data_IF_000635029271
#
_entry.id   IF_000635029271
#
_cell.length_a   1.000
_cell.length_b   1.000
_cell.length_c   1.000
_cell.angle_alpha   90.00
_cell.angle_beta   90.00
_cell.angle_gamma   90.00
#
_symmetry.space_group_name_H-M   'P 1'
#
loop_
_entity.id
_entity.type
_entity.pdbx_description
1 polymer ?
#
# COMPACT_ATOMS: atom_id res chain seq x y z
N UNK A 1 -34.51 72.53 3.41
CA UNK A 1 -35.67 71.66 3.32
C UNK A 1 -35.40 69.89 2.87
N UNK A 2 -35.58 69.10 3.65
CA UNK A 2 -34.32 68.22 3.50
C UNK A 2 -34.88 67.24 2.10
N UNK A 3 -34.02 67.25 0.73
CA UNK A 3 -33.85 66.24 0.04
C UNK A 3 -32.98 64.65 0.58
N UNK A 4 -34.17 63.65 0.79
CA UNK A 4 -33.62 62.20 1.24
C UNK A 4 -33.44 61.87 -0.32
N UNK A 5 -32.15 61.57 -0.82
CA UNK A 5 -32.07 60.30 -1.92
C UNK A 5 -31.22 59.44 -1.57
N UNK A 6 -32.04 58.41 -1.39
CA UNK A 6 -31.37 56.88 -1.04
C UNK A 6 -30.82 56.33 -2.17
N UNK A 7 -28.96 56.63 -2.13
CA UNK A 7 -27.97 55.40 -3.03
C UNK A 7 -28.45 54.20 -2.81
N UNK A 8 -29.09 53.30 -3.06
CA UNK A 8 -28.82 52.05 -3.17
C UNK A 8 -27.22 51.64 -3.73
N UNK A 9 -26.27 51.22 -3.24
CA UNK A 9 -24.82 50.91 -3.50
C UNK A 9 -24.71 49.67 -3.96
N UNK A 10 -24.99 49.12 -5.10
CA UNK A 10 -24.68 47.54 -5.51
C UNK A 10 -23.50 46.79 -5.21
N UNK A 11 -22.92 46.51 -4.03
CA UNK A 11 -21.97 45.61 -4.22
C UNK A 11 -21.76 44.75 -4.90
N UNK A 12 -21.39 44.81 -6.44
CA UNK A 12 -21.10 43.35 -6.61
C UNK A 12 -19.80 42.86 -6.48
N UNK A 13 -19.66 41.96 -5.39
CA UNK A 13 -18.76 41.31 -5.10
C UNK A 13 -18.41 39.99 -6.14
N UNK A 14 -17.62 40.26 -6.75
CA UNK A 14 -16.66 39.40 -7.78
C UNK A 14 -16.42 38.28 -7.11
N UNK A 15 -17.03 37.14 -6.88
CA UNK A 15 -16.47 35.82 -6.34
C UNK A 15 -15.88 35.37 -7.69
N UNK A 16 -14.85 35.84 -7.24
CA UNK A 16 -13.15 34.99 -7.65
C UNK A 16 -13.24 33.47 -7.99
N UNK A 17 -14.25 33.16 -8.60
CA UNK A 17 -13.85 31.63 -8.44
C UNK A 17 -13.01 30.95 -9.41
N UNK A 18 -11.32 31.17 -8.85
CA UNK A 18 -10.44 30.29 -9.03
C UNK A 18 -11.09 28.86 -9.71
N UNK A 19 -11.04 28.76 -10.65
CA UNK A 19 -10.83 27.46 -11.61
C UNK A 19 -9.64 26.99 -11.06
N UNK A 20 -9.44 25.65 -10.51
CA UNK A 20 -8.32 24.87 -10.37
C UNK A 20 -7.57 24.98 -11.99
N UNK A 21 -6.20 25.53 -12.08
CA UNK A 21 -5.80 25.38 -13.14
C UNK A 21 -5.64 24.15 -14.22
N UNK A 22 -6.05 24.12 -15.27
CA UNK A 22 -6.48 22.74 -15.75
C UNK A 22 -5.16 21.93 -15.79
N UNK A 23 -4.95 20.82 -15.06
CA UNK A 23 -4.47 19.91 -15.45
C UNK A 23 -4.95 19.33 -16.13
N UNK A 24 -3.81 19.42 -17.54
CA UNK A 24 -3.80 18.18 -18.53
C UNK A 24 -3.65 16.52 -18.27
N UNK A 25 -5.06 15.99 -18.48
CA UNK A 25 -4.94 14.93 -18.17
C UNK A 25 -4.17 13.73 -18.19
N UNK A 26 -3.54 13.93 -16.84
CA UNK A 26 -2.27 12.84 -17.28
C UNK A 26 -2.38 11.47 -17.55
N UNK A 27 -2.10 11.54 -18.66
CA UNK A 27 -2.08 10.05 -19.67
C UNK A 27 -1.87 8.84 -18.55
N UNK A 28 -2.62 7.85 -18.69
CA UNK A 28 -2.25 6.66 -17.62
C UNK A 28 -1.01 6.06 -17.81
N UNK A 29 -0.07 5.04 -16.72
CA UNK A 29 1.38 5.12 -16.94
C UNK A 29 1.56 3.83 -17.79
N UNK A 30 2.08 3.95 -19.22
CA UNK A 30 2.20 2.91 -19.79
C UNK A 30 3.56 2.31 -19.39
N UNK A 31 3.72 1.11 -19.31
CA UNK A 31 5.07 0.24 -19.33
C UNK A 31 6.12 0.00 -20.16
N UNK A 32 6.86 0.84 -20.20
CA UNK A 32 7.89 1.58 -21.16
C UNK A 32 8.98 -0.08 -21.37
N UNK A 33 9.37 -0.34 -20.13
CA UNK A 33 10.39 -2.08 -20.07
C UNK A 33 9.93 -2.51 -18.52
N UNK A 34 10.29 -3.24 -18.62
CA UNK A 34 10.67 -4.14 -17.21
C UNK A 34 11.91 -5.39 -17.71
N UNK A 35 11.82 -5.55 -16.34
CA UNK A 35 13.55 -6.41 -16.39
C UNK A 35 13.68 -7.37 -15.13
N UNK A 36 13.80 -8.44 -15.23
CA UNK A 36 14.56 -9.43 -14.10
C UNK A 36 15.75 -9.10 -13.77
N UNK A 37 16.02 -8.57 -12.50
CA UNK A 37 17.33 -8.24 -12.22
C UNK A 37 18.00 -9.23 -11.52
N UNK A 38 16.95 -9.98 -11.25
CA UNK A 38 17.89 -11.56 -10.51
C UNK A 38 19.04 -11.85 -11.49
N UNK A 39 18.95 -11.95 -13.02
CA UNK A 39 19.53 -12.36 -14.38
C UNK A 39 20.79 -11.72 -14.31
N UNK A 40 21.25 -10.51 -13.53
CA UNK A 40 22.36 -9.82 -13.11
C UNK A 40 23.16 -9.83 -11.87
N UNK A 41 22.70 -10.71 -11.28
CA UNK A 41 23.05 -11.16 -9.97
C UNK A 41 23.46 -12.65 -10.28
N UNK A 42 24.52 -13.17 -11.35
CA UNK A 42 24.71 -14.37 -11.36
C UNK A 42 25.23 -14.96 -9.98
N UNK A 43 24.55 -15.95 -9.58
CA UNK A 43 25.10 -16.91 -8.43
C UNK A 43 24.16 -17.41 -7.35
N UNK A 44 24.75 -18.62 -7.57
CA UNK A 44 23.15 -19.72 -6.88
C UNK A 44 22.67 -19.08 -4.79
N UNK A 45 21.36 -18.43 -5.51
CA UNK A 45 20.99 -17.58 -4.20
C UNK A 45 21.93 -16.80 -3.29
N UNK A 46 22.97 -15.84 -4.20
CA UNK A 46 23.85 -14.63 -3.89
C UNK A 46 25.26 -14.78 -3.42
N UNK A 47 25.58 -16.18 -4.20
CA UNK A 47 27.23 -16.04 -3.77
C UNK A 47 27.88 -16.07 -4.74
N UNK A 48 27.73 -14.89 -5.95
CA UNK A 48 28.78 -14.52 -7.04
C UNK A 48 29.38 -13.19 -6.77
N UNK A 49 30.75 -13.22 -7.26
CA UNK A 49 31.42 -12.08 -7.19
C UNK A 49 31.26 -11.15 -8.24
N UNK A 50 30.03 -10.97 -9.40
CA UNK A 50 29.61 -10.37 -10.25
C UNK A 50 28.83 -9.35 -10.02
N UNK A 51 29.57 -7.74 -10.15
CA UNK A 51 28.71 -6.59 -10.57
C UNK A 51 27.96 -6.48 -11.26
N UNK A 52 26.78 -5.98 -11.57
CA UNK A 52 25.87 -6.14 -12.59
C UNK A 52 25.58 -4.32 -12.95
N UNK A 53 25.49 -3.93 -14.07
CA UNK A 53 24.70 -2.56 -14.78
C UNK A 53 23.76 -2.88 -15.29
N UNK A 54 22.32 -1.76 -15.11
CA UNK A 54 21.03 -1.88 -16.07
C UNK A 54 21.68 -0.71 -16.21
N UNK A 55 21.02 -0.20 -17.33
CA UNK A 55 20.64 0.82 -18.25
C UNK A 55 19.07 1.06 -17.96
N UNK A 56 18.02 1.42 -17.60
CA UNK A 56 16.69 1.90 -17.52
C UNK A 56 15.92 2.74 -18.24
N UNK A 57 16.95 3.40 -18.90
CA UNK A 57 16.50 4.42 -19.95
C UNK A 57 16.20 5.60 -19.58
N UNK A 58 16.20 6.91 -20.36
CA UNK A 58 16.58 8.00 -20.07
C UNK A 58 17.81 8.24 -18.81
N UNK A 59 18.52 7.87 -19.20
CA UNK A 59 20.07 8.00 -18.26
C UNK A 59 20.03 7.85 -16.88
N UNK A 60 19.24 7.11 -16.15
CA UNK A 60 18.53 6.24 -14.98
C UNK A 60 19.28 5.05 -14.96
N UNK A 61 20.60 4.79 -14.60
CA UNK A 61 21.50 3.32 -14.13
C UNK A 61 21.61 2.90 -13.13
N UNK A 62 21.37 1.66 -12.74
CA UNK A 62 21.56 0.86 -11.75
C UNK A 62 22.62 0.01 -11.72
N UNK A 63 23.28 -0.02 -10.91
CA UNK A 63 24.67 -0.42 -10.83
C UNK A 63 24.12 -1.21 -9.37
N UNK A 64 24.22 -3.04 -9.52
CA UNK A 64 24.44 -3.34 -8.15
C UNK A 64 26.11 -4.14 -7.99
N UNK A 65 25.91 -4.12 -6.79
CA UNK A 65 27.41 -4.87 -6.05
C UNK A 65 26.93 -6.21 -5.23
N UNK A 66 27.85 -6.95 -4.88
CA UNK A 66 27.54 -7.93 -4.11
C UNK A 66 27.57 -7.46 -2.71
N UNK A 67 27.11 -7.54 -1.67
CA UNK A 67 27.89 -7.29 -0.26
C UNK A 67 29.44 -7.77 -0.12
N UNK A 68 30.37 -7.46 0.45
CA UNK A 68 31.42 -8.14 0.68
C UNK A 68 31.37 -9.09 2.29
N UNK A 69 32.13 -9.81 2.41
CA UNK A 69 32.16 -10.54 3.49
C UNK A 69 31.05 -11.91 3.87
N UNK A 70 31.01 -12.03 2.74
CA UNK A 70 29.72 -13.21 2.92
C UNK A 70 28.11 -12.76 3.65
N UNK A 71 27.95 -11.57 3.39
CA UNK A 71 26.64 -10.84 3.59
C UNK A 71 25.94 -11.50 2.50
N UNK A 72 24.58 -11.78 3.10
CA UNK A 72 23.80 -12.37 2.06
C UNK A 72 22.85 -10.64 1.21
N UNK A 73 22.57 -10.58 -0.18
CA UNK A 73 22.12 -9.71 -0.61
C UNK A 73 23.07 -9.01 -1.63
N UNK A 74 22.56 -7.37 -2.20
CA UNK A 74 23.41 -6.83 -2.85
C UNK A 74 23.12 -5.52 -2.39
N UNK A 75 24.17 -4.38 -2.90
CA UNK A 75 24.07 -3.07 -2.90
C UNK A 75 23.57 -2.25 -4.24
N UNK A 76 22.62 -1.45 -4.44
CA UNK A 76 22.14 -0.75 -5.11
C UNK A 76 22.89 0.89 -5.21
N UNK A 77 23.06 0.91 -6.40
CA UNK A 77 23.59 2.40 -6.58
C UNK A 77 22.74 2.81 -7.90
N UNK A 78 22.48 4.17 -7.95
CA UNK A 78 21.49 4.62 -8.85
C UNK A 78 22.04 6.00 -9.10
N UNK A 79 22.50 5.62 -10.69
CA UNK A 79 23.03 6.86 -10.80
C UNK A 79 22.29 7.49 -11.80
N UNK A 80 22.64 9.04 -12.43
CA UNK A 80 21.93 9.36 -13.48
C UNK A 80 23.25 10.30 -14.35
N UNK A 81 22.75 10.56 -15.69
CA UNK A 81 24.01 10.75 -16.40
C UNK A 81 25.35 10.95 -16.26
N UNK A 82 25.68 9.68 -15.86
CA UNK A 82 27.03 9.14 -15.86
C UNK A 82 27.70 10.28 -14.29
N UNK A 83 27.38 11.47 -13.76
CA UNK A 83 27.83 12.03 -12.61
C UNK A 83 27.34 12.33 -11.44
N UNK A 84 26.08 11.68 -11.30
CA UNK A 84 25.25 11.87 -9.80
C UNK A 84 25.15 10.94 -9.25
N UNK A 85 25.09 10.55 -7.69
CA UNK A 85 24.66 9.17 -7.41
C UNK A 85 23.41 9.65 -6.79
N UNK A 86 21.98 9.14 -6.86
CA UNK A 86 20.94 9.53 -6.72
C UNK A 86 20.19 8.61 -5.40
N UNK A 87 20.76 7.37 -5.11
CA UNK A 87 20.55 7.25 -3.88
C UNK A 87 21.34 5.64 -3.33
N UNK A 88 21.95 5.36 -2.38
CA UNK A 88 22.36 4.13 -1.98
C UNK A 88 21.57 2.95 -1.37
N UNK A 89 20.74 1.82 -2.03
CA UNK A 89 19.67 1.25 -1.52
C UNK A 89 20.83 -0.02 -0.74
N UNK A 90 20.59 -0.80 0.82
CA UNK A 90 22.10 -1.56 0.64
C UNK A 90 21.12 -3.14 1.59
N UNK A 91 21.59 -4.28 1.19
CA UNK A 91 20.83 -5.82 1.92
C UNK A 91 20.02 -6.24 1.30
N UNK A 92 19.63 -5.40 -0.43
CA UNK A 92 18.50 -5.52 -0.79
C UNK A 92 18.89 -6.24 -1.82
N UNK A 93 17.48 -7.76 -1.47
CA UNK A 93 17.67 -9.06 -2.90
C UNK A 93 16.86 -8.13 -4.32
N UNK A 94 17.51 -7.39 -5.06
CA UNK A 94 16.92 -6.58 -6.26
C UNK A 94 16.24 -7.80 -7.58
N UNK A 95 15.06 -8.11 -7.28
CA UNK A 95 14.15 -9.14 -8.33
C UNK A 95 14.20 -8.44 -9.35
N UNK A 96 13.58 -7.25 -9.64
CA UNK A 96 13.16 -6.41 -10.59
C UNK A 96 13.00 -5.05 -10.81
N UNK A 97 13.03 -4.35 -12.32
CA UNK A 97 12.45 -2.67 -12.26
C UNK A 97 11.17 -2.48 -13.35
N UNK A 98 10.85 -1.80 -12.91
CA UNK A 98 9.72 -1.30 -14.14
C UNK A 98 9.81 0.39 -14.78
N UNK A 99 9.93 0.79 -16.02
CA UNK A 99 10.02 2.17 -15.99
C UNK A 99 8.23 2.26 -16.39
N UNK A 100 7.93 3.15 -16.11
CA UNK A 100 6.53 3.74 -16.40
C UNK A 100 6.66 5.05 -16.91
N UNK A 101 5.66 5.81 -18.10
CA UNK A 101 5.52 7.23 -18.31
C UNK A 101 3.96 7.84 -18.49
N UNK A 102 3.83 8.85 -17.34
CA UNK A 102 2.66 9.30 -16.81
C UNK A 102 3.00 10.58 -17.68
N UNK A 103 2.47 11.11 -18.75
CA UNK A 103 2.45 11.88 -19.34
C UNK A 103 4.11 12.40 -19.41
N UNK A 104 4.88 13.61 -19.07
CA UNK A 104 5.64 14.46 -19.44
C UNK A 104 6.86 13.83 -18.21
N UNK A 105 5.88 13.01 -17.54
CA UNK A 105 6.64 12.30 -16.23
C UNK A 105 7.13 11.20 -16.20
N UNK A 106 8.68 10.10 -15.92
CA UNK A 106 9.12 9.21 -16.22
C UNK A 106 9.38 8.57 -14.66
N UNK A 107 8.73 7.52 -13.96
CA UNK A 107 8.69 6.90 -13.36
C UNK A 107 9.87 5.86 -12.88
N UNK A 108 10.30 5.34 -12.01
CA UNK A 108 10.81 4.11 -11.73
C UNK A 108 10.34 3.19 -10.48
N UNK A 109 9.88 1.66 -10.58
CA UNK A 109 9.78 0.96 -9.41
C UNK A 109 11.08 -0.11 -9.38
N UNK A 110 12.01 -0.11 -8.77
CA UNK A 110 12.81 -1.24 -8.25
C UNK A 110 12.29 -1.82 -6.93
N UNK A 111 12.41 -3.38 -7.14
CA UNK A 111 11.95 -4.36 -6.29
C UNK A 111 12.64 -5.01 -5.21
N UNK A 112 13.19 -5.16 -4.28
CA UNK A 112 14.04 -5.30 -3.39
C UNK A 112 13.00 -6.69 -2.69
N UNK A 113 13.38 -7.85 -3.05
CA UNK A 113 13.17 -8.97 -2.00
C UNK A 113 13.80 -9.05 -0.87
N UNK A 114 13.89 -9.21 0.51
CA UNK A 114 14.45 -9.00 1.67
C UNK A 114 14.88 -11.02 2.17
N UNK A 115 13.97 -11.76 1.40
CA UNK A 115 14.74 -13.16 1.24
C UNK A 115 14.16 -14.02 2.36
N UNK A 116 12.89 -13.33 3.22
CA UNK A 116 12.68 -14.32 4.75
C UNK A 116 11.40 -15.12 4.44
N UNK A 117 11.02 -15.86 5.29
CA UNK A 117 9.98 -17.13 5.28
C UNK A 117 8.68 -16.03 5.26
N UNK A 118 8.33 -15.12 5.05
CA UNK A 118 7.04 -14.12 5.28
C UNK A 118 7.38 -13.51 3.60
N UNK A 119 8.17 -13.22 2.88
CA UNK A 119 8.12 -13.06 1.34
C UNK A 119 8.24 -11.16 1.37
N UNK A 120 9.26 -10.34 2.64
CA UNK A 120 8.90 -9.37 2.73
C UNK A 120 9.84 -8.06 1.64
N UNK A 121 8.72 -7.35 0.47
CA UNK A 121 9.48 -6.95 -0.38
C UNK A 121 9.13 -5.43 -0.11
N UNK A 122 10.31 -4.63 -0.90
CA UNK A 122 9.93 -3.23 -0.63
C UNK A 122 10.35 -2.53 -1.90
N UNK A 123 9.42 -1.55 -2.56
CA UNK A 123 9.43 -0.74 -3.45
C UNK A 123 10.20 0.61 -3.19
N UNK A 124 11.10 0.54 -4.34
CA UNK A 124 11.98 2.07 -4.46
C UNK A 124 11.63 2.88 -5.61
N UNK A 125 11.35 3.77 -5.34
CA UNK A 125 10.62 5.02 -6.36
C UNK A 125 11.72 5.91 -6.75
N UNK A 126 11.62 6.20 -8.54
CA UNK A 126 12.26 7.06 -8.99
C UNK A 126 11.71 7.97 -9.75
N UNK A 127 11.94 8.98 -9.76
CA UNK A 127 11.38 10.17 -10.91
C UNK A 127 11.88 10.95 -11.31
N UNK A 128 11.76 11.08 -12.56
CA UNK A 128 11.81 12.13 -13.55
C UNK A 128 10.87 13.19 -13.96
N UNK A 129 10.64 14.42 -13.58
CA UNK A 129 9.53 15.07 -13.41
C UNK A 129 8.65 15.64 -15.15
N UNK A 130 9.75 16.09 -15.92
CA UNK A 130 10.00 16.12 -17.01
C UNK A 130 11.35 15.64 -17.86
N UNK A 131 11.22 15.27 -18.84
CA UNK A 131 12.61 15.37 -20.16
C UNK A 131 14.17 16.04 -19.58
N UNK A 132 13.74 17.20 -19.30
CA UNK A 132 14.79 18.18 -18.95
C UNK A 132 15.18 18.33 -17.40
N UNK A 133 14.55 17.97 -16.37
CA UNK A 133 14.72 17.59 -14.99
C UNK A 133 15.91 16.69 -14.71
N UNK A 134 16.32 16.43 -13.94
CA UNK A 134 17.33 15.57 -13.19
C UNK A 134 16.15 14.33 -12.22
N UNK A 135 16.80 13.25 -12.73
CA UNK A 135 16.23 11.80 -11.30
C UNK A 135 16.43 12.16 -9.81
N UNK A 136 15.31 11.99 -9.51
CA UNK A 136 15.07 12.07 -8.21
C UNK A 136 14.79 10.80 -7.10
N UNK A 137 15.21 10.29 -6.13
CA UNK A 137 14.95 9.29 -5.43
C UNK A 137 13.16 9.94 -4.53
N UNK A 138 12.53 9.02 -4.62
CA UNK A 138 10.91 9.66 -4.57
C UNK A 138 10.63 8.88 -3.07
N UNK A 139 11.16 7.54 -2.49
CA UNK A 139 10.88 6.96 -1.41
C UNK A 139 11.16 5.32 -1.68
N UNK A 140 10.93 4.75 -0.44
CA UNK A 140 10.59 3.27 -0.35
C UNK A 140 9.35 3.26 0.37
N UNK A 141 8.44 1.93 -0.27
CA UNK A 141 7.39 1.37 0.35
C UNK A 141 7.76 -0.16 0.97
N UNK A 142 7.68 -0.39 2.13
CA UNK A 142 8.29 -1.89 3.11
C UNK A 142 7.01 -2.39 2.42
N UNK A 143 6.86 -3.19 1.64
CA UNK A 143 5.34 -4.37 2.20
C UNK A 143 5.67 -5.29 3.11
N UNK A 144 4.57 -5.52 4.05
CA UNK A 144 4.21 -5.79 4.79
C UNK A 144 4.04 -7.75 4.74
N UNK A 145 3.85 -7.83 3.10
CA UNK A 145 4.06 -9.15 2.39
C UNK A 145 3.19 -8.85 1.16
N UNK A 146 4.24 -9.34 -0.22
CA UNK A 146 3.94 -8.84 -1.40
C UNK A 146 3.70 -10.41 -1.86
N UNK A 147 2.27 -10.71 -2.56
CA UNK A 147 1.80 -12.00 -3.20
C UNK A 147 2.56 -11.65 -4.73
N UNK A 148 3.49 -12.61 -4.79
CA UNK A 148 4.39 -12.81 -5.96
C UNK A 148 3.44 -12.30 -7.33
N UNK A 149 2.17 -11.87 -7.43
CA UNK A 149 1.80 -11.07 -8.37
C UNK A 149 2.44 -10.02 -8.95
N UNK A 150 3.10 -9.77 -10.00
CA UNK A 150 3.98 -9.24 -10.92
C UNK A 150 4.07 -7.59 -10.70
N UNK A 151 5.21 -7.18 -9.53
CA UNK A 151 5.08 -5.49 -9.54
C UNK A 151 4.99 -4.91 -10.57
N UNK A 152 4.77 -5.13 -12.02
CA UNK A 152 4.18 -4.10 -12.86
C UNK A 152 2.65 -4.01 -13.17
N UNK A 153 1.75 -4.96 -12.20
CA UNK A 153 0.40 -4.25 -11.93
C UNK A 153 0.19 -3.64 -10.90
N UNK A 154 1.18 -3.32 -10.18
CA UNK A 154 1.05 -2.37 -8.67
C UNK A 154 0.61 -0.81 -8.92
N UNK A 155 1.24 -0.69 -10.45
CA UNK A 155 1.01 0.99 -10.57
C UNK A 155 -0.64 0.46 -11.80
N UNK A 156 -1.03 1.95 -10.97
CA UNK A 156 -2.63 2.24 -11.72
C UNK A 156 -2.82 3.25 -12.02
N UNK A 157 -3.84 4.06 -12.72
CA UNK A 157 -4.44 5.51 -13.01
C UNK A 157 -5.95 5.61 -12.65
N UNK A 158 -5.95 6.93 -12.09
CA UNK A 158 -7.33 7.10 -12.03
C UNK A 158 -7.01 8.72 -11.38
N UNK A 159 -8.48 9.29 -12.06
CA UNK A 159 -8.64 11.07 -12.30
C UNK A 159 -7.17 11.86 -12.80
N UNK A 160 -6.50 11.18 -13.70
CA UNK A 160 -5.00 11.56 -13.76
C UNK A 160 -3.94 11.53 -13.20
N UNK A 161 -3.72 10.46 -11.90
CA UNK A 161 -2.58 10.16 -11.32
C UNK A 161 -2.43 9.23 -11.16
N UNK A 162 -1.03 8.80 -10.90
CA UNK A 162 -0.46 7.92 -10.80
C UNK A 162 -0.49 7.14 -8.85
N UNK A 163 -1.00 5.89 -9.21
CA UNK A 163 -1.28 5.17 -7.77
C UNK A 163 -0.16 3.92 -7.61
N UNK A 164 0.64 3.65 -6.47
CA UNK A 164 0.86 2.24 -6.07
C UNK A 164 0.01 1.54 -5.03
N UNK A 165 -0.51 0.07 -5.49
CA UNK A 165 -1.38 -0.37 -5.01
C UNK A 165 -0.38 -1.31 -4.07
N UNK A 166 -0.49 -1.62 -2.37
CA UNK A 166 0.63 -2.83 -1.78
C UNK A 166 -0.80 -3.18 -1.06
N UNK A 167 -0.26 -3.66 0.01
CA UNK A 167 -1.11 -4.37 1.06
C UNK A 167 -0.41 -4.40 2.73
N UNK A 168 -1.47 -3.94 3.40
CA UNK A 168 -0.99 -3.69 5.28
C UNK A 168 -1.02 -5.62 5.48
N UNK A 169 0.16 -6.05 5.58
CA UNK A 169 0.50 -7.16 6.49
C UNK A 169 0.55 -7.27 8.01
N UNK A 170 0.43 -5.92 8.42
CA UNK A 170 -0.02 -5.72 10.35
C UNK A 170 -0.42 -6.79 11.02
N UNK A 171 -1.91 -7.79 10.06
CA UNK A 171 -2.43 -8.28 10.61
C UNK A 171 -2.66 -9.61 10.12
N UNK A 172 -1.15 -9.87 9.59
CA UNK A 172 -0.86 -11.36 9.18
C UNK A 172 -1.10 -12.69 10.26
N UNK A 173 -0.64 -12.00 11.28
CA UNK A 173 -0.70 -12.93 12.87
C UNK A 173 -1.83 -12.79 13.75
N UNK A 174 -2.38 -11.70 13.26
CA UNK A 174 -3.04 -10.72 14.12
C UNK A 174 -4.57 -11.76 15.21
N UNK A 175 -3.72 -12.36 16.41
CA UNK A 175 -4.34 -13.22 17.40
C UNK A 175 -4.30 -14.76 17.04
N UNK A 176 -4.03 -14.92 16.27
CA UNK A 176 -3.73 -16.51 15.63
C UNK A 176 -2.56 -16.98 14.85
N UNK A 177 -1.99 -17.93 13.97
CA UNK A 177 -1.04 -18.10 13.36
C UNK A 177 -1.08 -18.08 11.68
N UNK A 178 -0.54 -17.63 11.03
CA UNK A 178 -0.47 -17.02 9.68
C UNK A 178 -1.56 -17.70 9.10
N UNK A 179 -1.57 -19.36 9.22
CA UNK A 179 -2.45 -19.88 8.32
C UNK A 179 -4.04 -20.00 8.67
N UNK A 180 -4.42 -19.42 10.05
CA UNK A 180 -5.45 -19.07 10.64
C UNK A 180 -6.06 -17.57 10.33
N UNK A 181 -4.70 -16.84 10.59
CA UNK A 181 -5.41 -15.23 10.28
C UNK A 181 -5.83 -15.19 9.11
N UNK A 182 -6.38 -15.95 8.22
CA UNK A 182 -6.01 -16.38 6.18
C UNK A 182 -5.40 -15.26 6.05
N UNK A 183 -3.73 -14.80 6.76
CA UNK A 183 -3.17 -13.60 6.17
C UNK A 183 -3.85 -12.66 5.87
N UNK A 184 -4.60 -12.33 7.22
CA UNK A 184 -5.15 -10.73 6.57
C UNK A 184 -4.01 -9.61 6.30
N UNK A 185 -4.91 -9.38 4.97
CA UNK A 185 -4.53 -8.37 4.00
C UNK A 185 -5.20 -7.17 3.68
N UNK A 186 -4.65 -6.01 3.93
CA UNK A 186 -5.61 -5.03 3.55
C UNK A 186 -5.07 -3.84 2.53
N UNK A 187 -5.59 -3.84 1.22
CA UNK A 187 -5.28 -3.24 0.11
C UNK A 187 -4.44 -1.62 0.64
N UNK A 188 -3.73 -0.76 0.46
CA UNK A 188 -2.86 0.66 0.84
C UNK A 188 -2.95 0.94 -0.56
N UNK A 189 -2.81 2.38 -0.80
CA UNK A 189 -2.95 3.12 -1.81
C UNK A 189 -2.05 4.59 -1.72
N UNK A 190 -1.16 4.06 -2.28
CA UNK A 190 -0.12 5.31 -2.46
C UNK A 190 -0.11 6.83 -3.68
N UNK A 191 -0.51 7.61 -3.32
CA UNK A 191 -0.06 8.44 -4.75
C UNK A 191 1.04 8.60 -5.17
N UNK A 192 1.52 8.46 -6.35
CA UNK A 192 3.05 9.01 -6.59
C UNK A 192 2.63 10.04 -7.53
N UNK A 193 3.57 11.33 -7.36
CA UNK A 193 3.84 12.24 -7.55
C UNK A 193 4.84 12.72 -8.10
N UNK A 194 5.80 13.90 -8.54
CA UNK A 194 6.75 14.09 -8.80
C UNK A 194 7.48 14.66 -7.10
N UNK A 195 7.01 15.40 -6.59
CA UNK A 195 7.53 15.53 -5.18
C UNK A 195 7.51 14.56 -4.01
N UNK A 196 6.94 13.28 -4.46
CA UNK A 196 7.13 12.37 -3.44
C UNK A 196 5.76 11.41 -3.21
N UNK A 197 5.79 10.32 -2.15
CA UNK A 197 4.92 9.26 -2.18
C UNK A 197 3.92 10.22 -1.11
N UNK A 198 2.80 9.69 -1.37
CA UNK A 198 1.73 10.03 0.08
C UNK A 198 0.57 8.91 0.03
N UNK A 199 0.77 8.30 1.17
CA UNK A 199 -0.69 6.93 1.56
C UNK A 199 -2.26 8.00 1.74
N UNK A 200 -2.79 7.75 0.77
CA UNK A 200 -3.98 8.15 0.09
C UNK A 200 -5.30 6.75 0.37
N UNK A 201 -5.22 6.05 1.40
CA UNK A 201 -6.36 4.99 1.23
C UNK A 201 -8.13 5.81 1.08
N UNK A 202 -7.97 6.73 1.77
CA UNK A 202 -9.07 7.24 1.63
C UNK A 202 -10.14 7.35 0.12
N UNK A 203 -9.37 7.99 -0.80
CA UNK A 203 -9.87 7.91 -2.01
C UNK A 203 -10.63 6.80 -2.25
N UNK A 204 -10.08 5.94 -2.07
CA UNK A 204 -10.55 4.29 -2.48
C UNK A 204 -11.37 3.55 -1.58
N UNK A 205 -11.94 4.12 -0.65
CA UNK A 205 -13.35 3.90 0.22
C UNK A 205 -14.19 2.98 -0.19
N UNK A 206 -14.69 2.93 -1.58
CA UNK A 206 -15.12 1.69 -1.74
C UNK A 206 -14.76 0.69 -2.45
N UNK A 207 -13.57 0.52 -2.38
CA UNK A 207 -12.69 -0.65 -1.81
C UNK A 207 -13.26 -1.59 -1.14
N UNK A 208 -12.61 -0.70 0.09
CA UNK A 208 -13.10 -1.62 1.47
C UNK A 208 -14.31 -1.40 1.48
N UNK A 209 -15.33 -1.30 1.01
CA UNK A 209 -17.08 -1.53 0.93
C UNK A 209 -17.24 -2.26 0.59
N UNK A 210 -16.65 -3.03 -0.89
CA UNK A 210 -16.76 -3.72 -1.57
C UNK A 210 -16.43 -5.21 -1.30
N UNK A 211 -14.68 -4.99 -0.65
CA UNK A 211 -14.50 -6.20 0.51
C UNK A 211 -15.33 -6.61 1.42
N UNK A 212 -15.89 -5.32 2.23
CA UNK A 212 -16.64 -5.65 3.74
C UNK A 212 -18.02 -6.54 2.84
N UNK A 213 -18.36 -6.70 1.52
CA UNK A 213 -19.62 -7.19 1.00
C UNK A 213 -19.01 -8.87 0.77
N UNK A 214 -18.10 -9.11 0.16
CA UNK A 214 -17.41 -10.53 0.49
C UNK A 214 -16.93 -10.99 2.01
N UNK A 215 -16.88 -10.51 2.69
CA UNK A 215 -16.64 -10.86 3.75
C UNK A 215 -18.32 -11.30 4.65
N UNK A 216 -19.21 -10.17 4.36
CA UNK A 216 -20.07 -10.26 5.02
C UNK A 216 -21.15 -11.49 4.50
N UNK A 217 -20.77 -12.30 3.42
CA UNK A 217 -21.09 -13.62 2.01
C UNK A 217 -20.56 -14.56 2.89
N UNK A 218 -18.74 -14.54 3.03
CA UNK A 218 -18.08 -15.43 4.03
C UNK A 218 -18.51 -15.51 5.43
N UNK A 219 -18.54 -14.76 6.19
CA UNK A 219 -19.35 -14.99 7.36
C UNK A 219 -20.71 -15.59 7.67
N UNK A 220 -21.67 -15.45 6.44
CA UNK A 220 -22.89 -16.39 6.73
C UNK A 220 -22.62 -17.63 6.41
N UNK A 221 -21.38 -18.02 5.28
CA UNK A 221 -21.10 -19.34 4.77
C UNK A 221 -20.57 -20.31 6.26
N UNK A 222 -19.79 -19.30 6.72
CA UNK A 222 -19.04 -19.74 7.92
C UNK A 222 -19.97 -20.03 9.08
N UNK A 223 -21.13 -19.01 9.23
CA UNK A 223 -21.66 -19.12 10.29
C UNK A 223 -22.80 -20.36 10.13
N UNK A 224 -23.27 -20.27 8.74
CA UNK A 224 -23.90 -21.50 8.31
C UNK A 224 -23.47 -23.21 8.14
N UNK A 225 -22.00 -23.31 8.36
CA UNK A 225 -21.53 -24.39 8.37
C UNK A 225 -21.48 -24.89 9.62
N UNK A 226 -21.37 -23.76 10.81
CA UNK A 226 -21.19 -24.18 12.10
C UNK A 226 -21.98 -25.23 12.39
N UNK A 227 -21.64 -26.34 13.59
CA UNK A 227 -22.43 -26.90 14.39
C UNK A 227 -23.36 -26.23 15.55
N UNK A 228 -23.93 -26.78 16.39
CA UNK A 228 -25.02 -26.14 17.12
C UNK A 228 -24.25 -25.50 18.48
N UNK A 229 -23.01 -25.89 18.90
CA UNK A 229 -22.42 -25.75 19.24
C UNK A 229 -21.21 -24.15 19.21
N UNK A 230 -21.22 -23.16 19.87
CA UNK A 230 -20.39 -21.87 19.94
C UNK A 230 -19.66 -21.57 20.78
N UNK A 231 -18.52 -21.88 20.43
CA UNK A 231 -17.50 -22.02 21.14
C UNK A 231 -17.40 -20.74 21.86
N UNK A 232 -16.31 -20.12 23.02
CA UNK A 232 -16.02 -18.86 22.94
C UNK A 232 -15.00 -18.12 21.59
N UNK A 233 -14.62 -17.18 22.02
CA UNK A 233 -14.51 -16.01 21.12
C UNK A 233 -12.59 -16.06 20.96
N UNK A 234 -11.99 -16.59 22.07
CA UNK A 234 -10.88 -16.68 21.93
C UNK A 234 -10.42 -18.22 23.04
N UNK A 235 -9.64 -19.08 22.38
CA UNK A 235 -8.99 -20.04 23.15
C UNK A 235 -8.36 -19.55 24.83
N UNK A 236 -7.49 -20.34 25.53
CA UNK A 236 -6.50 -20.20 26.34
C UNK A 236 -5.71 -19.28 26.65
N UNK A 237 -4.87 -19.18 25.44
CA UNK A 237 -3.74 -18.46 24.74
C UNK A 237 -4.14 -17.14 24.31
N UNK A 238 -5.77 -16.70 24.10
CA UNK A 238 -5.59 -16.03 23.44
C UNK A 238 -6.34 -15.72 22.21
N UNK A 239 -6.07 -16.31 21.40
CA UNK A 239 -6.10 -17.13 20.10
C UNK A 239 -7.31 -16.74 19.70
N UNK A 240 -7.84 -16.56 18.43
CA UNK A 240 -9.27 -16.99 17.80
C UNK A 240 -9.56 -18.53 17.76
N UNK A 241 -10.58 -18.61 18.14
CA UNK A 241 -10.81 -20.32 17.95
C UNK A 241 -11.38 -20.67 16.96
N UNK A 242 -11.77 -19.77 15.66
CA UNK A 242 -12.45 -20.58 14.57
C UNK A 242 -12.42 -18.74 13.81
N UNK A 243 -12.68 -19.41 12.25
CA UNK A 243 -12.27 -18.80 11.59
C UNK A 243 -13.50 -17.57 11.66
N UNK A 244 -14.77 -17.71 11.94
CA UNK A 244 -15.64 -16.37 12.11
C UNK A 244 -15.24 -15.72 12.54
N UNK A 245 -14.40 -15.69 13.80
CA UNK A 245 -13.59 -14.10 14.84
C UNK A 245 -12.77 -13.55 13.82
N UNK A 246 -11.93 -14.67 13.18
CA UNK A 246 -11.02 -13.65 12.26
C UNK A 246 -11.66 -12.76 11.18
N UNK A 247 -12.87 -13.11 10.39
CA UNK A 247 -13.62 -12.66 9.69
C UNK A 247 -14.27 -11.72 10.33
N UNK A 248 -14.86 -11.18 11.47
CA UNK A 248 -15.62 -10.27 12.08
C UNK A 248 -14.19 -9.18 12.60
N UNK A 249 -12.87 -9.75 12.84
CA UNK A 249 -12.23 -8.64 13.05
C UNK A 249 -11.95 -8.28 11.69
N UNK A 250 -11.62 -9.00 10.57
CA UNK A 250 -11.53 -8.27 9.01
C UNK A 250 -12.26 -7.39 8.51
N UNK A 251 -13.55 -7.92 8.98
CA UNK A 251 -14.80 -6.79 8.43
C UNK A 251 -14.50 -5.61 9.45
N UNK A 252 -14.45 -5.66 10.87
CA UNK A 252 -14.05 -4.28 11.44
C UNK A 252 -12.91 -3.46 10.74
N UNK A 253 -11.89 -4.07 10.73
CA UNK A 253 -10.51 -3.43 10.18
C UNK A 253 -10.67 -2.77 8.90
N UNK A 254 -12.05 -3.54 8.18
CA UNK A 254 -12.20 -3.03 6.43
C UNK A 254 -13.36 -1.50 6.92
N UNK A 255 -13.94 -1.56 7.84
CA UNK A 255 -15.06 -0.15 7.88
C UNK A 255 -13.89 0.73 8.30
N UNK A 256 -13.19 0.69 9.61
CA UNK A 256 -12.11 1.00 9.78
C UNK A 256 -11.32 1.47 8.76
N UNK A 257 -10.76 1.05 7.81
CA UNK A 257 -9.65 1.86 6.67
C UNK A 257 -10.58 2.46 5.90
N UNK A 258 -12.31 2.31 5.82
CA UNK A 258 -13.18 3.16 5.23
C UNK A 258 -13.47 4.35 6.13
N UNK A 259 -13.16 4.58 7.14
CA UNK A 259 -13.94 5.35 8.21
C UNK A 259 -15.31 5.30 8.25
N UNK A 260 -15.68 4.66 8.70
CA UNK A 260 -17.12 4.20 9.37
C UNK A 260 -16.66 3.41 10.90
N UNK A 261 -16.35 3.79 11.48
CA UNK A 261 -15.78 3.89 12.74
C UNK A 261 -17.05 2.99 13.76
N UNK A 262 -18.19 4.07 13.64
CA UNK A 262 -19.18 3.71 14.48
C UNK A 262 -19.64 2.30 13.87
N UNK A 263 -19.94 1.96 12.55
CA UNK A 263 -20.33 0.85 11.88
C UNK A 263 -19.55 0.06 12.11
N UNK A 264 -18.06 0.22 12.03
CA UNK A 264 -17.06 -1.02 12.31
C UNK A 264 -17.07 -1.69 14.24
N UNK A 265 -17.34 -0.83 15.07
CA UNK A 265 -17.37 -1.46 16.87
C UNK A 265 -19.25 -1.85 16.57
N UNK A 266 -19.91 -1.02 15.81
CA UNK A 266 -21.48 -1.54 16.43
C UNK A 266 -21.35 -3.15 15.58
N UNK A 267 -21.11 -3.42 14.18
CA UNK A 267 -20.87 -4.18 13.52
C UNK A 267 -20.56 -5.71 14.56
N UNK A 268 -18.92 -5.12 14.88
CA UNK A 268 -17.73 -6.42 15.87
C UNK A 268 -18.98 -6.63 16.80
N UNK A 269 -19.49 -5.43 17.55
CA UNK A 269 -20.36 -6.14 18.78
C UNK A 269 -21.79 -7.04 18.60
N UNK A 270 -22.35 -6.13 17.41
CA UNK A 270 -23.40 -7.46 16.88
C UNK A 270 -22.74 -8.71 16.49
N UNK A 271 -22.11 -9.07 16.23
CA UNK A 271 -21.55 -10.27 15.64
C UNK A 271 -20.76 -11.49 16.42
N UNK A 272 -20.01 -10.75 17.46
CA UNK A 272 -19.50 -11.30 18.58
C UNK A 272 -20.96 -11.82 19.37
N UNK A 273 -21.48 -11.24 19.99
CA UNK A 273 -23.13 -11.69 20.45
C UNK A 273 -23.75 -12.12 19.67
N UNK A 274 -23.93 -11.62 18.52
CA UNK A 274 -24.61 -13.15 17.71
C UNK A 274 -24.46 -14.84 17.21
N UNK A 275 -23.38 -14.78 17.02
CA UNK A 275 -22.33 -15.99 16.72
C UNK A 275 -21.59 -16.76 18.28
N UNK A 276 -21.35 -16.29 19.19
CA UNK A 276 -20.30 -16.42 20.29
C UNK A 276 -21.76 -16.43 21.35
N UNK A 277 -22.52 -15.87 21.22
CA UNK A 277 -23.66 -15.74 22.54
C UNK A 277 -22.90 -15.10 23.94
N UNK A 278 -21.75 -13.96 23.57
CA UNK A 278 -21.40 -13.82 25.06
C UNK A 278 -20.52 -12.41 24.22
N UNK A 279 -20.14 -11.12 25.48
CA UNK A 279 -19.46 -10.31 25.14
C UNK A 279 -18.17 -10.19 25.50
N UNK A 280 -17.98 -11.66 26.11
CA UNK A 280 -16.43 -11.84 26.68
C UNK A 280 -15.32 -12.11 25.65
N UNK A 281 -14.39 -11.35 25.60
CA UNK A 281 -13.41 -11.37 24.66
C UNK A 281 -13.36 -9.99 23.54
N UNK A 282 -14.71 -9.04 23.62
CA UNK A 282 -15.14 -7.93 22.49
C UNK A 282 -14.06 -6.79 22.99
N UNK A 283 -14.04 -6.73 24.54
CA UNK A 283 -13.22 -5.21 24.65
C UNK A 283 -11.65 -5.71 24.60
N UNK A 284 -10.96 -6.63 24.17
CA UNK A 284 -9.89 -7.17 24.45
C UNK A 284 -9.38 -7.32 22.61
N UNK A 285 -10.60 -7.63 21.88
CA UNK A 285 -10.26 -7.89 20.46
C UNK A 285 -10.21 -5.79 20.14
N UNK A 286 -11.56 -4.99 20.49
CA UNK A 286 -10.99 -4.12 20.11
C UNK A 286 -9.51 -2.76 20.56
N UNK A 287 -9.18 -3.66 21.72
CA UNK A 287 -7.87 -3.08 22.07
C UNK A 287 -7.10 -3.21 21.22
N UNK A 288 -6.70 -4.70 20.99
CA UNK A 288 -5.58 -5.60 19.99
C UNK A 288 -5.77 -4.59 18.56
N UNK A 289 -7.43 -4.27 18.24
CA UNK A 289 -7.33 -3.58 16.66
C UNK A 289 -6.94 -2.53 16.55
N UNK A 290 -7.23 -1.75 17.76
CA UNK A 290 -6.58 -0.01 17.94
C UNK A 290 -5.21 0.03 17.93
N UNK A 291 -4.71 -1.25 18.81
CA UNK A 291 -3.24 -0.74 18.86
C UNK A 291 -2.54 -1.35 17.56
N UNK A 292 -2.79 -2.73 16.52
CA UNK A 292 -2.10 -2.49 15.65
C UNK A 292 -2.53 -1.15 14.72
N UNK A 293 -3.52 -0.97 14.72
CA UNK A 293 -3.91 0.25 13.48
C UNK A 293 -3.16 1.54 14.27
N UNK A 294 -2.82 1.63 15.18
CA UNK A 294 -2.06 2.71 16.13
C UNK A 294 -0.15 2.76 15.08
N UNK A 295 0.26 1.61 15.25
CA UNK A 295 1.50 1.48 14.73
C UNK A 295 1.90 2.23 13.17
N UNK A 296 0.84 2.39 11.72
CA UNK A 296 1.14 3.26 10.82
C UNK A 296 -0.32 3.58 10.33
N UNK A 297 -0.53 5.17 9.94
CA UNK A 297 -1.76 5.48 9.63
C UNK A 297 -3.06 4.40 8.46
N UNK A 298 -3.63 5.49 8.45
CA UNK A 298 -4.83 4.16 7.34
C UNK A 298 -5.75 5.43 6.72
#
# INVERSE_FOLDING_TARGET
>A
MFLRAFCVSLLMLAVSGSQPAGGQAVECPRLAVSVNLEKFIVGERFGGKQQGEVDTGKGLILKMEPLGGGEPGARLTAWYQNASIIEFITKGWFSGFSRQEAGPVTYWLVEDYSGGAHCCTSHHFFCQPHPQAAVRFLGTINLGHADPTYYQEQLSCKDGMVYHKDFDGRFAYFLTGFAMSGAMFFPRFHRLTPEGISLINQQFKEVYLDEIKEINQRISEEAASRGAKKPALFNERGDFTDDLGVLLAARTIYYLCAREDDTAWQSLAEGVQRYYQSSRGLDSLKREIIKEMQSQPY
#
